data_IF_772766912563
#
_entry.id   IF_772766912563
#
_cell.length_a   1.000
_cell.length_b   1.000
_cell.length_c   1.000
_cell.angle_alpha   90.00
_cell.angle_beta   90.00
_cell.angle_gamma   90.00
#
_symmetry.space_group_name_H-M   'P 1'
#
loop_
_entity.id
_entity.type
_entity.pdbx_description
1 polymer ?
#
# COMPACT_ATOMS: atom_id res chain seq x y z
N UNK A 1 22.62 -11.33 24.61
CA UNK A 1 21.90 -10.41 24.12
C UNK A 1 21.57 -10.83 22.42
N UNK A 2 20.11 -10.82 22.24
CA UNK A 2 19.83 -11.11 20.56
C UNK A 2 20.44 -11.05 19.47
N UNK A 3 21.22 -11.63 18.76
CA UNK A 3 21.53 -11.22 17.44
C UNK A 3 20.73 -11.44 16.28
N UNK A 4 19.39 -11.78 17.11
CA UNK A 4 18.24 -12.09 15.29
C UNK A 4 17.67 -10.99 14.56
N UNK A 5 17.88 -9.80 15.50
CA UNK A 5 17.42 -8.37 15.10
C UNK A 5 18.20 -7.91 13.69
N UNK A 6 19.31 -8.80 13.12
CA UNK A 6 19.89 -7.97 11.94
C UNK A 6 20.37 -8.71 11.15
N UNK A 7 19.71 -10.28 11.13
CA UNK A 7 20.17 -11.11 10.13
C UNK A 7 18.75 -11.38 9.70
N UNK A 8 17.40 -10.93 10.31
CA UNK A 8 16.05 -11.57 9.92
C UNK A 8 15.82 -10.72 8.11
N UNK A 9 15.71 -11.43 7.41
CA UNK A 9 15.19 -11.15 6.21
C UNK A 9 13.93 -10.54 6.32
N UNK A 10 13.20 -10.76 6.57
CA UNK A 10 11.55 -10.23 7.22
C UNK A 10 11.92 -9.17 7.49
N UNK A 11 12.60 -8.75 8.84
CA UNK A 11 12.54 -7.90 9.34
C UNK A 11 13.25 -6.47 8.56
N UNK A 12 14.04 -7.07 7.77
CA UNK A 12 14.77 -5.60 6.54
C UNK A 12 13.70 -5.54 5.70
N UNK A 13 13.13 -6.54 4.85
CA UNK A 13 12.35 -6.49 3.81
C UNK A 13 10.83 -5.17 4.28
N UNK A 14 10.30 -5.55 5.83
CA UNK A 14 9.36 -4.81 6.65
C UNK A 14 9.94 -3.55 6.84
N UNK A 15 11.61 -3.15 7.01
CA UNK A 15 11.81 -1.34 7.09
C UNK A 15 11.90 -1.07 5.85
N UNK A 16 12.33 -1.88 4.56
CA UNK A 16 12.25 -1.09 3.35
C UNK A 16 10.69 -0.95 2.72
N UNK A 17 9.78 -1.72 3.25
CA UNK A 17 8.15 -1.75 3.13
C UNK A 17 7.88 -0.47 3.80
N UNK A 18 8.18 -0.06 4.69
CA UNK A 18 7.42 0.65 5.88
C UNK A 18 8.23 2.39 5.31
N UNK A 19 9.43 2.22 4.90
CA UNK A 19 10.20 3.57 4.39
C UNK A 19 8.89 4.02 2.65
N UNK A 20 9.23 2.90 2.30
CA UNK A 20 8.77 2.84 0.64
C UNK A 20 7.51 3.72 0.79
N UNK A 21 6.66 3.06 1.93
CA UNK A 21 5.09 3.32 2.33
C UNK A 21 5.46 4.85 2.61
N UNK A 22 6.18 5.20 3.65
CA UNK A 22 5.97 6.54 4.08
C UNK A 22 6.48 7.78 3.05
N UNK A 23 7.18 6.97 2.03
CA UNK A 23 7.18 7.81 0.48
C UNK A 23 5.98 7.93 -0.36
N UNK A 24 5.41 6.85 -0.31
CA UNK A 24 4.32 6.83 -1.22
C UNK A 24 3.37 7.63 -0.58
N UNK A 25 2.91 8.19 0.46
CA UNK A 25 1.82 8.34 1.48
C UNK A 25 2.16 10.09 0.87
N UNK A 26 3.13 10.85 0.81
CA UNK A 26 2.78 12.09 0.10
C UNK A 26 2.79 12.83 -1.62
N UNK A 27 3.37 11.50 -1.92
CA UNK A 27 3.02 11.37 -3.38
C UNK A 27 1.24 10.95 -3.60
N UNK A 28 0.67 10.03 -2.87
CA UNK A 28 -0.96 10.34 -2.66
C UNK A 28 -1.40 11.60 -2.33
N UNK A 29 -0.88 11.89 -1.49
CA UNK A 29 -1.23 13.31 -0.77
C UNK A 29 -1.76 14.59 -2.16
N UNK A 30 -0.31 14.64 -2.78
CA UNK A 30 0.04 15.53 -4.05
C UNK A 30 -0.96 15.28 -4.54
N UNK A 31 -1.08 14.02 -5.41
CA UNK A 31 -1.88 13.31 -6.72
C UNK A 31 -4.09 13.48 -6.06
N UNK A 32 -3.95 13.88 -4.86
CA UNK A 32 -5.67 14.29 -4.32
C UNK A 32 -5.04 15.57 -4.71
N UNK A 33 -4.40 16.54 -4.22
CA UNK A 33 -4.38 17.76 -4.56
C UNK A 33 -3.99 18.64 -5.51
N UNK A 34 -3.60 17.73 -6.99
CA UNK A 34 -3.63 18.10 -8.48
C UNK A 34 -5.06 17.68 -8.37
N UNK A 35 -5.37 16.40 -8.50
CA UNK A 35 -6.93 16.11 -8.89
C UNK A 35 -7.71 17.23 -8.46
N UNK A 36 -8.02 17.64 -7.19
CA UNK A 36 -9.19 18.73 -6.54
C UNK A 36 -8.95 19.88 -7.25
N UNK A 37 -7.55 20.46 -7.64
CA UNK A 37 -7.22 21.97 -8.35
C UNK A 37 -7.46 22.21 -9.79
N UNK A 38 -7.36 20.92 -10.79
CA UNK A 38 -7.14 21.00 -11.92
C UNK A 38 -8.42 20.25 -12.41
N UNK A 39 -9.21 21.72 -13.49
CA UNK A 39 -10.38 21.58 -14.19
C UNK A 39 -9.85 20.53 -15.47
N UNK A 40 -9.12 20.43 -15.51
CA UNK A 40 -9.23 19.52 -16.80
C UNK A 40 -8.74 18.16 -16.55
N UNK A 41 -9.16 16.92 -16.52
CA UNK A 41 -8.50 15.59 -16.20
C UNK A 41 -7.55 14.65 -17.06
N UNK A 42 -7.18 15.50 -17.89
CA UNK A 42 -6.38 15.07 -19.34
C UNK A 42 -5.06 16.29 -18.89
N UNK A 43 -5.02 17.09 -17.53
CA UNK A 43 -3.72 18.02 -17.07
C UNK A 43 -2.78 16.71 -17.12
N UNK A 44 -1.44 17.51 -17.98
CA UNK A 44 0.00 16.37 -17.68
C UNK A 44 0.43 16.27 -16.42
N UNK A 45 0.17 17.35 -15.78
CA UNK A 45 0.70 17.06 -14.23
C UNK A 45 -0.05 15.72 -13.32
N UNK A 46 -1.37 16.35 -13.74
CA UNK A 46 -2.36 15.09 -13.04
C UNK A 46 -2.25 13.82 -13.51
N UNK A 47 -1.43 13.14 -14.86
CA UNK A 47 -1.05 12.36 -15.52
C UNK A 47 0.07 11.81 -15.00
N UNK A 48 1.10 12.58 -15.16
CA UNK A 48 2.48 12.40 -13.74
C UNK A 48 2.05 12.02 -12.60
N UNK A 49 1.42 12.55 -11.74
CA UNK A 49 1.29 12.44 -10.19
C UNK A 49 0.91 11.20 -10.36
N UNK A 50 -0.28 10.84 -11.17
CA UNK A 50 -1.26 9.58 -11.32
C UNK A 50 -0.04 8.31 -11.96
N UNK A 51 1.04 8.10 -12.65
CA UNK A 51 1.84 7.60 -13.05
C UNK A 51 2.86 7.60 -11.64
N UNK A 52 3.30 8.49 -11.21
CA UNK A 52 4.33 8.13 -9.70
C UNK A 52 4.00 7.38 -9.19
N UNK A 53 2.70 7.71 -8.44
CA UNK A 53 1.73 6.95 -7.35
C UNK A 53 1.83 5.53 -7.83
N UNK A 54 1.36 5.04 -8.97
CA UNK A 54 0.88 4.01 -9.78
C UNK A 54 2.24 3.27 -9.36
N UNK A 55 3.36 3.65 -9.48
CA UNK A 55 4.44 3.15 -10.22
C UNK A 55 4.90 2.12 -8.51
N UNK A 56 4.74 3.65 -7.74
CA UNK A 56 5.40 3.43 -6.32
C UNK A 56 4.41 2.25 -5.82
N UNK A 57 2.96 2.66 -5.69
CA UNK A 57 1.83 1.43 -5.63
C UNK A 57 2.65 -0.07 -6.21
N UNK A 58 2.79 -0.27 -7.29
CA UNK A 58 2.71 -1.46 -7.50
C UNK A 58 4.22 -2.07 -7.37
N UNK A 59 5.10 -1.40 -6.83
CA UNK A 59 6.29 -2.16 -6.57
C UNK A 59 5.98 -2.08 -4.67
N UNK A 60 5.16 -1.48 -4.44
CA UNK A 60 5.02 -2.00 -2.46
C UNK A 60 4.30 -3.04 -2.82
N UNK A 61 3.45 -3.46 -3.54
CA UNK A 61 2.47 -4.69 -3.82
C UNK A 61 3.51 -5.74 -3.97
N UNK A 62 4.53 -5.48 -4.55
CA UNK A 62 5.19 -6.67 -4.85
C UNK A 62 5.87 -7.53 -3.49
N UNK A 63 6.47 -6.16 -3.23
CA UNK A 63 7.57 -6.47 -1.61
C UNK A 63 6.32 -6.78 -0.42
N UNK A 64 5.31 -6.44 -0.74
CA UNK A 64 4.00 -7.00 0.29
C UNK A 64 3.57 -8.11 0.18
N UNK A 65 3.47 -8.49 -1.46
CA UNK A 65 3.37 -10.26 -1.24
C UNK A 65 4.51 -10.89 -1.02
N UNK A 66 5.56 -10.95 -0.91
CA UNK A 66 6.77 -11.51 -0.51
C UNK A 66 6.88 -11.66 0.87
N UNK A 67 6.39 -10.61 1.41
CA UNK A 67 5.68 -10.65 3.34
C UNK A 67 5.07 -11.52 3.76
N UNK A 68 3.86 -11.29 2.65
CA UNK A 68 2.66 -12.29 2.80
C UNK A 68 2.85 -13.95 2.58
N UNK A 69 3.79 -14.16 1.24
CA UNK A 69 3.79 -15.23 1.41
C UNK A 69 4.87 -16.27 2.44
N UNK A 70 5.80 -15.21 2.85
CA UNK A 70 6.90 -15.27 4.19
C UNK A 70 5.83 -15.66 4.99
N UNK A 71 5.02 -14.89 5.51
CA UNK A 71 3.97 -14.95 6.59
C UNK A 71 3.44 -16.55 6.84
N UNK A 72 2.75 -16.79 5.42
CA UNK A 72 2.27 -17.95 5.48
C UNK A 72 2.86 -19.23 5.64
N UNK A 73 3.98 -19.18 4.61
CA UNK A 73 5.15 -20.29 5.04
C UNK A 73 5.63 -21.03 6.45
N UNK A 74 6.06 -19.69 7.60
CA UNK A 74 6.24 -19.74 8.46
C UNK A 74 4.83 -20.08 9.70
N UNK A 75 3.73 -20.02 9.17
CA UNK A 75 2.72 -20.03 10.00
C UNK A 75 1.86 -21.94 10.64
N UNK A 76 2.43 -22.46 9.64
CA UNK A 76 1.95 -23.81 10.69
C UNK A 76 2.91 -24.64 11.61
N UNK A 77 4.17 -23.74 11.48
CA UNK A 77 5.09 -24.80 12.07
C UNK A 77 6.10 -23.75 12.94
N UNK A 78 5.76 -22.19 13.03
CA UNK A 78 6.74 -20.92 13.87
C UNK A 78 7.63 -21.40 14.51
N UNK A 79 7.67 -22.45 15.28
CA UNK A 79 8.74 -22.63 16.36
C UNK A 79 10.12 -23.36 15.50
N UNK A 80 9.49 -23.95 14.10
CA UNK A 80 10.65 -24.50 13.50
C UNK A 80 11.74 -23.70 12.99
N UNK A 81 11.42 -22.27 12.67
CA UNK A 81 11.88 -21.05 11.85
C UNK A 81 12.26 -19.90 13.53
N UNK A 82 12.22 -20.52 14.41
CA UNK A 82 12.52 -20.04 15.58
C UNK A 82 12.22 -18.94 15.83
N UNK A 83 10.25 -18.84 15.32
CA UNK A 83 9.22 -17.32 15.63
C UNK A 83 8.54 -17.58 16.84
N UNK A 84 8.12 -16.91 17.57
CA UNK A 84 7.62 -16.92 18.55
C UNK A 84 6.27 -16.37 18.14
N UNK A 85 4.83 -17.15 18.71
CA UNK A 85 3.54 -16.83 18.02
C UNK A 85 3.37 -15.16 18.17
N UNK A 86 3.90 -14.54 19.17
CA UNK A 86 3.95 -12.98 19.07
C UNK A 86 4.60 -12.65 18.21
N UNK A 87 5.59 -12.88 17.68
CA UNK A 87 6.27 -11.77 16.42
C UNK A 87 5.43 -12.83 15.20
N UNK A 88 5.12 -14.13 14.68
CA UNK A 88 4.16 -14.35 13.90
C UNK A 88 2.76 -13.31 14.12
N UNK A 89 2.48 -13.04 14.94
CA UNK A 89 1.21 -12.39 15.15
C UNK A 89 1.12 -10.50 14.35
N UNK A 90 2.71 -9.91 15.53
CA UNK A 90 3.04 -8.74 14.45
C UNK A 90 3.13 -8.52 12.80
N UNK A 91 3.65 -10.02 12.69
CA UNK A 91 3.66 -9.58 11.18
C UNK A 91 2.90 -10.25 10.03
N UNK A 92 2.05 -10.77 10.56
CA UNK A 92 0.54 -10.57 10.28
C UNK A 92 0.08 -9.41 10.42
N UNK A 93 -0.01 -9.05 11.83
CA UNK A 93 -0.72 -7.38 11.44
C UNK A 93 0.29 -6.46 10.54
N UNK A 94 1.18 -6.68 10.51
CA UNK A 94 2.31 -5.55 9.74
C UNK A 94 1.55 -5.99 8.08
N UNK A 95 1.21 -7.03 7.61
CA UNK A 95 0.99 -7.31 5.92
C UNK A 95 -0.26 -6.80 6.20
N UNK A 96 -1.46 -7.22 7.10
CA UNK A 96 -2.78 -6.61 6.59
C UNK A 96 -2.65 -5.44 7.11
N UNK A 97 -2.05 -4.26 8.04
CA UNK A 97 -2.29 -2.94 8.15
C UNK A 97 -1.47 -2.48 6.91
N UNK A 98 -0.48 -2.82 5.84
CA UNK A 98 0.06 -1.90 4.97
C UNK A 98 -1.04 -2.61 3.65
N UNK A 99 -0.99 -4.05 3.63
CA UNK A 99 -2.08 -4.14 2.59
C UNK A 99 -3.53 -3.55 2.44
N UNK A 100 -4.04 -2.81 3.67
CA UNK A 100 -5.15 -2.24 3.83
C UNK A 100 -4.91 -0.60 3.17
N UNK A 101 -3.73 -0.18 3.17
CA UNK A 101 -3.24 1.04 3.13
C UNK A 101 -3.13 1.55 1.77
N UNK A 102 -2.40 0.27 1.26
CA UNK A 102 -1.89 -0.01 -1.06
C UNK A 102 -3.21 -0.13 -1.28
N UNK A 103 -4.14 -0.88 -1.07
CA UNK A 103 -5.58 -1.04 -1.95
C UNK A 103 -6.84 0.02 -1.65
N UNK A 104 -6.64 0.54 -0.57
CA UNK A 104 -7.54 1.88 -0.32
C UNK A 104 -6.99 2.94 -0.75
N UNK A 105 -5.48 3.50 -1.07
CA UNK A 105 -4.96 4.21 -2.17
C UNK A 105 -5.45 3.76 -3.83
N UNK A 106 -5.48 2.18 -4.31
CA UNK A 106 -5.90 2.01 -5.03
C UNK A 106 -6.96 1.87 -5.78
N UNK A 107 -7.91 1.86 -4.60
CA UNK A 107 -9.35 1.78 -5.13
C UNK A 107 -9.72 3.25 -5.51
N UNK A 108 -8.81 4.68 -4.95
CA UNK A 108 -8.93 6.15 -4.78
C UNK A 108 -8.39 6.42 -6.18
N UNK A 109 -7.56 5.73 -6.83
CA UNK A 109 -7.34 5.51 -7.93
C UNK A 109 -8.20 5.35 -8.81
N UNK A 110 -8.40 4.14 -8.94
CA UNK A 110 -9.36 3.41 -9.80
C UNK A 110 -10.72 4.41 -10.02
N UNK A 111 -11.31 4.89 -7.94
CA UNK A 111 -12.72 5.23 -8.54
C UNK A 111 -12.76 7.11 -9.38
N UNK A 112 -11.30 7.54 -9.65
CA UNK A 112 -11.05 8.74 -9.82
C UNK A 112 -11.00 8.50 -11.67
N UNK A 113 -11.05 7.35 -12.29
CA UNK A 113 -10.97 6.97 -13.72
C UNK A 113 -12.46 6.77 -14.26
N UNK A 114 -13.90 6.48 -13.75
CA UNK A 114 -14.71 6.38 -14.12
C UNK A 114 -15.28 7.51 -14.08
N UNK A 115 -15.76 7.68 -15.41
CA UNK A 115 -16.74 8.82 -15.82
C UNK A 115 -18.02 9.37 -14.73
N UNK A 116 -17.79 10.54 -13.95
CA UNK A 116 -19.23 10.28 -12.95
C UNK A 116 -20.36 10.39 -13.51
N UNK A 117 -20.72 8.85 -14.09
CA UNK A 117 -22.33 9.00 -14.21
C UNK A 117 -23.18 9.38 -13.32
N UNK A 118 -24.17 10.31 -13.12
CA UNK A 118 -25.55 10.50 -12.29
C UNK A 118 -25.42 10.47 -11.07
N UNK A 119 -25.32 11.76 -10.62
CA UNK A 119 -26.01 12.09 -9.18
C UNK A 119 -26.62 13.50 -9.63
N UNK A 120 -27.42 13.64 -10.35
CA UNK A 120 -27.90 15.05 -10.95
C UNK A 120 -28.97 14.29 -11.74
N UNK A 121 -30.21 13.67 -11.18
CA UNK A 121 -31.50 13.32 -11.52
C UNK A 121 -32.75 12.95 -10.26
N UNK A 122 -32.98 14.17 -9.88
CA UNK A 122 -34.16 13.99 -8.68
C UNK A 122 -34.36 14.59 -7.94
N UNK A 123 -34.53 16.33 -8.38
CA UNK A 123 -35.45 16.94 -7.48
C UNK A 123 -35.28 18.40 -8.29
N UNK A 124 -36.77 18.10 -8.96
CA UNK A 124 -37.91 19.22 -9.57
C UNK A 124 -39.20 18.42 -9.79
N UNK A 125 -39.80 18.21 -8.64
CA UNK A 125 -41.25 18.62 -9.21
C UNK A 125 -42.21 19.57 -8.63
#
# INVERSE_FOLDING_TARGET
>A
MSSTNEEDPFLQVQQDVLAQLSSTRPLFASYLRIRSLSTDPSSPELASARSDLQGSLASLAEDLADLVASVQAIESSPSQYGISAAELTRRKRLVQEVGGEIEDMREELASSSAPAATRAAASSA
#
